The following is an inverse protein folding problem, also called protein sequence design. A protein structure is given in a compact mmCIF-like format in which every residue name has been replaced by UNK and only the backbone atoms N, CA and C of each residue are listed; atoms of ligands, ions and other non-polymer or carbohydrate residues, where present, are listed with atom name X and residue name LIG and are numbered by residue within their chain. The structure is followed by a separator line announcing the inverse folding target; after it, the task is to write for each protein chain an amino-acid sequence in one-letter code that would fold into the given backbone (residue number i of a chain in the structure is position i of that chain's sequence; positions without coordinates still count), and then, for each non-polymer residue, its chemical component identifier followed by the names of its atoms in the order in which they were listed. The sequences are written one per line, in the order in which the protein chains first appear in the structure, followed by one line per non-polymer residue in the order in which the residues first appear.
data_IF_999521763513
#
_entry.id   IF_999521763513
#
_cell.length_a   1.000
_cell.length_b   1.000
_cell.length_c   1.000
_cell.angle_alpha   90.00
_cell.angle_beta   90.00
_cell.angle_gamma   90.00
#
_symmetry.space_group_name_H-M   'P 1'
#
loop_
_entity.id
_entity.type
_entity.pdbx_description
1 polymer ?
#
# COMPACT_ATOMS: atom_id res chain seq x y z
N UNK A 1 -23.47 -6.43 -5.36
CA UNK A 1 -22.33 -4.87 -4.76
C UNK A 1 -21.36 -4.78 -5.37
N UNK A 2 -21.25 -3.75 -5.70
CA UNK A 2 -20.29 -2.76 -6.64
C UNK A 2 -19.12 -2.69 -5.89
N UNK A 3 -18.00 -3.58 -7.22
CA UNK A 3 -16.92 -3.56 -6.79
C UNK A 3 -16.21 -2.05 -6.71
N UNK A 4 -16.64 -1.06 -6.79
CA UNK A 4 -15.74 -0.11 -6.90
C UNK A 4 -16.02 0.51 -5.20
N UNK A 5 -16.77 0.40 -5.25
CA UNK A 5 -17.24 0.56 -3.24
C UNK A 5 -16.30 0.17 -2.60
N UNK A 6 -16.29 -1.15 -3.09
CA UNK A 6 -15.30 -2.36 -1.94
C UNK A 6 -14.26 -2.07 -2.73
N UNK A 7 -13.62 -1.97 -3.77
CA UNK A 7 -11.99 -1.29 -3.76
C UNK A 7 -11.41 -0.46 -2.90
N UNK A 8 -12.40 0.96 -2.54
CA UNK A 8 -12.31 2.03 -2.23
C UNK A 8 -12.21 1.63 -0.54
N UNK A 9 -12.95 0.95 0.18
CA UNK A 9 -13.08 0.05 1.21
C UNK A 9 -11.82 -0.91 1.99
N UNK A 10 -11.49 -1.48 0.61
CA UNK A 10 -10.71 -2.43 1.18
C UNK A 10 -9.23 -1.68 0.93
N UNK A 11 -8.73 -0.81 0.16
CA UNK A 11 -7.99 0.42 0.30
C UNK A 11 -7.45 1.15 1.29
N UNK A 12 -8.96 1.74 1.58
CA UNK A 12 -8.53 2.76 2.72
C UNK A 12 -8.64 1.78 4.05
N UNK A 13 -8.99 0.61 3.93
CA UNK A 13 -8.83 -0.52 5.45
C UNK A 13 -7.37 -0.98 5.51
N UNK A 14 -6.80 -1.13 4.24
CA UNK A 14 -5.09 -1.11 4.26
C UNK A 14 -3.95 -0.34 4.43
N UNK A 15 -4.65 0.47 4.01
CA UNK A 15 -3.68 1.90 4.45
C UNK A 15 -3.83 2.69 5.87
N UNK A 16 -5.39 2.22 6.57
CA UNK A 16 -5.63 2.47 7.85
C UNK A 16 -4.66 1.92 8.96
N UNK A 17 -4.89 0.43 8.46
CA UNK A 17 -3.86 -0.50 9.11
C UNK A 17 -2.53 -0.87 9.41
N UNK A 18 -2.03 -0.05 8.03
CA UNK A 18 -0.19 0.16 7.88
C UNK A 18 0.02 1.41 8.28
N UNK A 19 -1.13 2.35 8.18
CA UNK A 19 -1.00 3.59 9.23
C UNK A 19 -0.45 3.42 10.95
N UNK A 20 -1.64 2.46 11.00
CA UNK A 20 -1.68 2.40 12.72
C UNK A 20 -0.29 1.15 12.77
N UNK A 21 -0.12 0.55 12.10
CA UNK A 21 1.02 -0.66 12.12
C UNK A 21 1.99 0.14 12.37
N UNK A 22 2.48 1.30 11.35
CA UNK A 22 4.11 1.92 11.30
C UNK A 22 3.95 3.14 12.22
N UNK A 23 2.76 3.22 13.12
CA UNK A 23 2.59 3.81 14.32
C UNK A 23 3.10 3.31 15.69
N UNK A 24 2.43 2.31 16.02
CA UNK A 24 2.50 1.70 17.08
C UNK A 24 3.93 0.67 17.33
N UNK A 25 4.06 0.21 15.87
CA UNK A 25 5.18 -0.95 15.84
C UNK A 25 6.29 -0.44 14.89
N UNK A 26 6.51 0.44 14.42
CA UNK A 26 7.36 1.13 13.31
C UNK A 26 8.56 1.06 13.61
N UNK A 27 8.90 1.20 14.99
CA UNK A 27 9.92 1.08 15.55
C UNK A 27 10.53 -0.15 15.76
N UNK A 28 9.88 -1.25 15.38
CA UNK A 28 10.25 -2.82 15.83
C UNK A 28 10.56 -3.13 14.29
N UNK A 29 9.91 -2.73 13.24
CA UNK A 29 10.19 -3.69 11.93
C UNK A 29 11.25 -2.69 11.29
N UNK A 30 10.73 -1.38 10.66
CA UNK A 30 11.05 -0.14 9.94
C UNK A 30 12.26 0.45 10.37
N UNK A 31 13.30 -0.86 10.06
CA UNK A 31 14.77 -0.35 10.57
C UNK A 31 15.21 0.22 9.22
N UNK A 32 15.44 1.32 8.96
CA UNK A 32 16.24 1.87 8.16
C UNK A 32 17.87 1.60 7.23
N UNK A 33 18.71 1.88 8.69
CA UNK A 33 20.25 1.58 8.92
C UNK A 33 20.35 0.50 8.64
N UNK A 34 19.20 -0.62 8.72
CA UNK A 34 19.39 -2.30 8.70
C UNK A 34 19.41 -3.02 6.87
N UNK A 35 20.29 -2.76 6.54
CA UNK A 35 20.02 -2.86 4.21
C UNK A 35 18.90 -3.92 4.61
N UNK A 36 19.15 -5.21 5.27
CA UNK A 36 18.20 -6.65 4.88
C UNK A 36 16.95 -6.71 5.53
N UNK A 37 16.85 -5.57 6.29
CA UNK A 37 15.36 -5.56 7.05
C UNK A 37 14.70 -4.76 5.81
N UNK A 38 15.20 -3.82 5.25
CA UNK A 38 14.83 -2.89 4.49
C UNK A 38 14.49 -3.51 2.91
N UNK A 39 15.52 -4.24 2.71
CA UNK A 39 15.50 -4.94 1.58
C UNK A 39 14.34 -6.07 1.40
N UNK A 40 14.10 -6.44 2.74
CA UNK A 40 12.84 -7.47 2.77
C UNK A 40 11.82 -7.39 3.24
N UNK A 41 11.37 -5.77 3.39
CA UNK A 41 10.06 -4.77 3.57
C UNK A 41 9.85 -4.99 2.35
N UNK A 42 10.57 -4.10 1.23
CA UNK A 42 10.59 -4.19 0.01
C UNK A 42 9.83 -5.36 -0.83
N UNK A 43 10.59 -6.33 -0.53
CA UNK A 43 9.94 -7.20 -1.46
C UNK A 43 8.91 -8.41 -0.47
N UNK A 44 8.83 -7.84 0.43
CA UNK A 44 7.63 -8.61 1.23
C UNK A 44 6.22 -8.26 0.78
N UNK A 45 6.24 -6.65 0.18
CA UNK A 45 5.07 -5.95 0.11
C UNK A 45 4.24 -6.27 -1.48
N UNK A 46 5.25 -7.02 -2.39
CA UNK A 46 4.83 -7.36 -3.13
C UNK A 46 4.05 -8.23 -3.48
N UNK A 47 4.56 -9.68 -2.70
CA UNK A 47 3.37 -11.10 -2.65
C UNK A 47 2.38 -10.13 -1.92
N UNK A 48 2.64 -9.73 -0.80
CA UNK A 48 1.25 -9.77 0.23
C UNK A 48 0.21 -8.74 -0.93
N UNK A 49 0.35 -7.62 -1.51
CA UNK A 49 -0.28 -6.22 -2.03
C UNK A 49 -0.88 -7.69 -3.69
N UNK A 50 0.26 -8.00 -3.82
CA UNK A 50 0.02 -8.57 -5.05
C UNK A 50 -1.37 -9.94 -4.84
N UNK A 51 -1.28 -10.48 -3.85
CA UNK A 51 -2.04 -11.32 -3.94
C UNK A 51 -3.78 -10.99 -3.27
N UNK A 52 -3.24 -9.76 -2.36
CA UNK A 52 -4.79 -9.08 -2.23
C UNK A 52 -5.80 -8.47 -2.85
N UNK A 53 -4.64 -7.79 -4.11
CA UNK A 53 -5.29 -7.54 -5.32
C UNK A 53 -5.53 -8.32 -6.32
N UNK A 54 -4.81 -9.83 -6.57
CA UNK A 54 -5.42 -10.46 -7.51
C UNK A 54 -6.74 -11.46 -6.56
N UNK A 55 -6.81 -11.68 -5.52
CA UNK A 55 -7.89 -12.49 -4.49
C UNK A 55 -9.20 -11.44 -4.76
N UNK A 56 -8.91 -10.27 -4.71
CA UNK A 56 -9.88 -9.03 -4.93
C UNK A 56 -10.71 -9.10 -6.59
N UNK A 57 -9.82 -9.04 -7.40
CA UNK A 57 -9.93 -9.46 -9.08
C UNK A 57 -10.90 -10.56 -9.15
N UNK A 58 -10.11 -11.45 -8.63
CA UNK A 58 -10.99 -13.08 -8.84
C UNK A 58 -12.35 -12.94 -8.09
N UNK A 59 -12.27 -12.60 -6.94
CA UNK A 59 -13.38 -12.57 -6.19
C UNK A 59 -14.83 -11.83 -7.05
N UNK A 60 -14.53 -10.69 -7.59
CA UNK A 60 -15.70 -10.03 -8.32
C UNK A 60 -15.34 -10.11 -10.28
N UNK A 61 -14.60 -11.74 -10.21
CA UNK A 61 -14.02 -11.81 -12.00
C UNK A 61 -13.83 -10.73 -12.51
N UNK A 62 -13.18 -9.68 -12.23
CA UNK A 62 -13.08 -8.48 -13.25
C UNK A 62 -12.36 -8.79 -14.21
N UNK A 63 -12.31 -8.09 -15.52
CA UNK A 63 -11.88 -8.31 -16.69
C UNK A 63 -10.05 -7.26 -16.33
N UNK A 64 -10.10 -7.40 -17.48
CA UNK A 64 -8.51 -5.93 -17.82
C UNK A 64 -8.68 -4.77 -16.89
N UNK A 65 -9.64 -4.14 -18.07
CA UNK A 65 -10.07 -2.82 -17.58
C UNK A 65 -10.68 -2.57 -16.56
N UNK A 66 -11.49 -3.30 -15.79
CA UNK A 66 -12.37 -3.12 -14.45
C UNK A 66 -10.96 -3.28 -13.03
N UNK A 67 -9.96 -4.42 -13.56
CA UNK A 67 -9.23 -4.51 -12.41
C UNK A 67 -8.12 -3.37 -12.56
N UNK A 68 -7.65 -2.87 -13.70
CA UNK A 68 -7.02 -1.22 -13.52
C UNK A 68 -7.72 -0.44 -12.75
N UNK A 69 -8.80 0.19 -13.57
CA UNK A 69 -9.90 0.47 -12.34
C UNK A 69 -10.33 0.03 -10.94
N UNK A 70 -10.54 -0.54 -10.90
CA UNK A 70 -10.27 -1.36 -9.66
C UNK A 70 -8.94 -0.97 -8.43
N UNK A 71 -7.93 -1.52 -9.21
CA UNK A 71 -6.47 -1.17 -8.64
C UNK A 71 -6.45 0.78 -8.32
N UNK A 72 -6.31 1.43 -9.18
CA UNK A 72 -6.51 3.13 -9.38
C UNK A 72 -7.69 3.46 -7.39
N UNK A 73 -8.87 2.81 -8.03
CA UNK A 73 -9.22 2.88 -6.34
C UNK A 73 -9.62 2.82 -5.72
N UNK A 74 -8.62 1.44 -5.31
CA UNK A 74 -7.90 0.89 -4.41
C UNK A 74 -6.48 2.07 -3.64
N UNK A 75 -5.75 2.44 -4.90
CA UNK A 75 -4.30 3.16 -3.67
C UNK A 75 -4.85 4.32 -3.71
N UNK A 76 -5.80 5.03 -4.03
CA UNK A 76 -5.90 6.93 -4.58
C UNK A 76 -6.40 7.26 -2.72
N UNK A 77 -7.31 6.70 -2.26
CA UNK A 77 -7.35 7.46 -0.79
C UNK A 77 -6.15 6.88 0.29
N UNK A 78 -5.19 5.99 -0.21
CA UNK A 78 -4.02 6.21 0.42
C UNK A 78 -3.18 6.72 0.29
N UNK A 79 -3.22 7.12 -1.23
CA UNK A 79 -1.83 7.72 -1.75
C UNK A 79 -2.19 9.66 -1.49
N UNK A 80 -3.76 10.09 -1.38
CA UNK A 80 -3.98 11.08 -0.94
C UNK A 80 -3.61 11.16 0.25
N UNK A 81 -4.05 11.00 1.37
CA UNK A 81 -3.75 10.94 3.09
C UNK A 81 -2.63 10.17 3.66
N UNK A 82 -1.71 9.41 2.36
CA UNK A 82 -0.43 9.95 3.10
C UNK A 82 0.65 10.73 2.68
N UNK A 83 0.26 11.97 1.52
CA UNK A 83 0.60 12.94 1.30
C UNK A 83 0.94 13.75 2.68
N UNK A 84 -0.32 13.40 3.88
CA UNK A 84 -0.57 13.98 4.84
C UNK A 84 0.63 13.44 5.66
N UNK A 85 0.69 12.28 5.55
CA UNK A 85 1.62 11.33 6.52
C UNK A 85 2.79 11.63 6.46
N UNK A 86 3.41 11.91 4.98
CA UNK A 86 4.51 12.17 4.58
C UNK A 86 5.34 13.54 5.42
N UNK A 87 4.46 14.93 4.45
CA UNK A 87 4.25 16.24 4.98
C UNK A 87 4.47 16.16 6.73
N UNK A 88 3.86 15.27 7.37
CA UNK A 88 3.42 15.93 8.60
C UNK A 88 4.36 14.60 9.37
N UNK A 89 5.24 13.75 8.89
CA UNK A 89 5.77 12.22 9.12
C UNK A 89 6.19 12.31 10.81
N UNK A 90 7.03 13.48 11.18
CA UNK A 90 7.34 13.44 12.80
C UNK A 90 5.89 13.73 13.66
N UNK A 91 4.93 14.37 13.65
CA UNK A 91 3.68 14.35 13.89
C UNK A 91 2.94 13.25 14.22
N UNK A 92 2.55 12.49 12.97
CA UNK A 92 2.34 11.32 12.69
C UNK A 92 2.50 9.74 13.12
N UNK A 93 4.08 10.06 13.02
CA UNK A 93 5.01 8.77 13.46
C UNK A 93 5.85 9.31 14.24
N UNK A 94 5.57 9.78 15.87
CA UNK A 94 5.91 10.42 16.60
C UNK A 94 7.35 9.43 16.90
N UNK A 95 6.91 7.77 16.91
CA UNK A 95 8.03 6.45 17.28
C UNK A 95 9.02 6.45 16.17
N UNK A 96 9.39 7.12 15.22
CA UNK A 96 10.17 7.08 14.13
C UNK A 96 11.13 7.96 14.01
N UNK A 97 12.15 7.86 13.67
CA UNK A 97 13.34 9.17 13.51
C UNK A 97 12.38 9.76 12.28
N UNK A 98 12.85 11.47 12.01
CA UNK A 98 12.60 12.23 11.08
C UNK A 98 13.19 11.69 9.44
N UNK A 99 14.18 11.20 9.46
CA UNK A 99 15.26 10.85 8.54
C UNK A 99 14.87 9.66 8.22
N UNK A 100 13.64 9.15 8.51
CA UNK A 100 12.63 7.71 7.65
C UNK A 100 12.12 7.90 6.68
N UNK A 101 11.52 9.81 7.26
CA UNK A 101 10.20 9.96 6.20
C UNK A 101 10.78 9.85 4.52
N UNK A 102 11.67 9.94 4.15
CA UNK A 102 11.96 9.46 2.87
C UNK A 102 11.97 8.36 2.61
N UNK A 103 12.61 7.11 2.99
CA UNK A 103 12.42 5.94 3.15
C UNK A 103 10.82 5.32 3.16
N UNK A 104 10.34 5.65 4.05
CA UNK A 104 8.93 5.67 4.29
C UNK A 104 8.29 6.28 2.85
N UNK A 105 8.20 7.39 2.18
CA UNK A 105 8.01 8.00 1.43
C UNK A 105 8.01 6.98 0.11
N UNK A 106 9.02 6.28 -0.07
CA UNK A 106 9.77 5.55 -1.05
C UNK A 106 9.08 4.53 -0.99
N UNK A 107 8.52 3.38 0.01
CA UNK A 107 8.54 2.45 0.26
C UNK A 107 7.06 2.49 0.04
N UNK A 108 6.05 3.71 0.59
CA UNK A 108 4.63 3.81 -0.09
C UNK A 108 4.20 3.66 -1.53
N UNK A 109 4.99 4.38 -2.45
CA UNK A 109 5.60 4.90 -3.77
C UNK A 109 5.52 2.82 -4.53
N UNK A 110 6.44 2.64 -3.51
CA UNK A 110 6.40 0.90 -3.88
C UNK A 110 5.20 0.21 -3.77
N UNK A 111 4.66 0.44 -2.53
CA UNK A 111 3.54 -0.49 -2.71
C UNK A 111 2.43 -0.04 -3.32
N UNK A 112 2.07 1.19 -3.44
CA UNK A 112 1.33 1.89 -4.68
C UNK A 112 1.51 0.83 -6.36
N UNK A 113 2.53 1.40 -6.77
CA UNK A 113 2.95 0.88 -7.63
C UNK A 113 2.30 -0.67 -7.85
N UNK A 114 2.92 -1.62 -6.85
CA UNK A 114 2.79 -2.96 -6.56
C UNK A 114 1.24 -2.97 -6.80
N UNK A 115 0.40 -2.18 -6.19
CA UNK A 115 -1.12 -2.60 -6.62
C UNK A 115 -1.69 -2.16 -8.32
N UNK A 116 -1.11 -1.43 -8.43
CA UNK A 116 -0.93 -0.99 -10.12
C UNK A 116 -1.22 -1.79 -11.23
N UNK A 117 0.14 -2.32 -10.88
CA UNK A 117 0.86 -3.10 -11.84
C UNK A 117 -0.22 -4.58 -12.31
N UNK A 118 -0.30 -5.01 -10.86
CA UNK A 118 -1.30 -6.13 -10.46
C UNK A 118 -2.64 -5.92 -11.51
N UNK A 119 -3.02 -5.06 -10.82
CA UNK A 119 -4.12 -4.28 -12.10
C UNK A 119 -4.34 -4.71 -13.04
N UNK A 120 -2.55 -3.74 -13.77
CA UNK A 120 -2.43 -3.68 -15.17
C UNK A 120 -2.14 -5.16 -16.36
N UNK A 121 -1.43 -5.72 -15.42
CA UNK A 121 -0.75 -7.13 -16.00
C UNK A 121 -2.46 -8.04 -15.75
N UNK A 122 -3.20 -8.04 -15.45
CA UNK A 122 -4.77 -8.55 -15.76
C UNK A 122 -4.62 -9.29 -17.23
N UNK A 123 -4.94 -10.49 -17.29
CA UNK A 123 -5.67 -10.80 -18.54
C UNK A 123 -6.99 -10.80 -18.58
N UNK A 124 -7.53 -10.97 -19.45
CA UNK A 124 -8.98 -10.95 -19.91
C UNK A 124 -8.86 -12.54 -19.66
N UNK A 125 -10.38 -13.30 -18.73
CA UNK A 125 -10.46 -14.53 -18.62
C UNK A 125 -11.38 -15.09 -20.02
#
# INVERSE_FOLDING_TARGET
MNYKIFSLIIGFTIWLLATIAFRVAGQYFFLTDNLFVLIGLYLAVIPFLGFVATWFFNKYKLGKLESAQSAVIMVLPGMILDTFCIEFFAKVFPNLPETDGATFGSWLMWAYATVLVFGLIRKDK
#
